data_IF_328669115670
#
_entry.id   IF_328669115670
#
_cell.length_a   1.000
_cell.length_b   1.000
_cell.length_c   1.000
_cell.angle_alpha   90.00
_cell.angle_beta   90.00
_cell.angle_gamma   90.00
#
_symmetry.space_group_name_H-M   'P 1'
#
loop_
_entity.id
_entity.type
_entity.pdbx_description
1 polymer ?
#
# COMPACT_ATOMS: atom_id res chain seq x y z
N UNK A 1 5.28 88.15 30.24
CA UNK A 1 6.26 86.98 29.11
C UNK A 1 5.74 85.49 29.74
N UNK A 2 5.07 84.64 28.69
CA UNK A 2 4.74 83.27 29.20
C UNK A 2 5.04 82.45 28.78
N UNK A 3 6.35 81.62 29.09
CA UNK A 3 6.81 80.25 28.41
C UNK A 3 6.22 79.01 28.32
N UNK A 4 6.05 78.34 27.11
CA UNK A 4 5.04 77.51 27.13
C UNK A 4 6.23 76.42 27.02
N UNK A 5 6.16 75.01 28.14
CA UNK A 5 7.00 74.19 28.08
C UNK A 5 6.35 73.44 27.03
N UNK A 6 7.01 73.01 26.33
CA UNK A 6 6.72 71.82 25.16
C UNK A 6 7.09 70.55 25.84
N UNK A 7 6.26 69.96 26.02
CA UNK A 7 6.05 68.41 26.86
C UNK A 7 6.65 67.59 25.75
N UNK A 8 8.14 66.92 25.64
CA UNK A 8 7.90 65.79 25.04
C UNK A 8 7.16 64.39 25.43
N UNK A 9 6.27 63.98 24.58
CA UNK A 9 5.70 62.50 25.12
C UNK A 9 7.10 61.20 24.91
N UNK A 10 7.43 60.59 25.79
CA UNK A 10 8.01 59.87 25.74
C UNK A 10 7.96 58.53 24.69
N UNK A 11 8.23 58.14 23.25
CA UNK A 11 7.49 56.72 23.07
C UNK A 11 7.81 56.07 23.96
N UNK A 12 6.52 54.89 23.70
CA UNK A 12 6.60 53.68 25.10
C UNK A 12 7.43 52.97 23.91
N UNK A 13 8.66 52.44 24.05
CA UNK A 13 9.11 51.53 23.12
C UNK A 13 8.40 50.03 23.70
N UNK A 14 7.76 49.35 22.73
CA UNK A 14 7.32 48.59 22.66
C UNK A 14 7.91 47.51 23.22
N UNK A 15 8.31 46.99 23.98
CA UNK A 15 9.18 45.85 24.56
C UNK A 15 8.44 44.60 23.67
N UNK A 16 9.29 43.75 23.37
CA UNK A 16 8.73 42.76 22.27
C UNK A 16 9.10 41.04 23.51
N UNK A 17 8.86 40.85 24.74
CA UNK A 17 9.25 39.94 25.51
C UNK A 17 8.57 38.82 24.95
N UNK A 18 7.24 39.17 25.00
CA UNK A 18 5.91 38.24 24.42
C UNK A 18 6.11 37.25 23.01
N UNK A 19 6.77 38.05 22.09
CA UNK A 19 6.90 37.68 20.44
C UNK A 19 8.04 36.83 20.91
N UNK A 20 9.32 36.78 21.39
CA UNK A 20 10.41 36.25 21.57
C UNK A 20 10.51 34.30 22.58
N UNK A 21 9.19 35.02 23.53
CA UNK A 21 8.63 33.54 24.30
C UNK A 21 8.14 32.70 23.00
N UNK A 22 6.80 33.82 22.36
CA UNK A 22 5.74 33.13 21.21
C UNK A 22 7.25 32.58 20.14
N UNK A 23 7.75 32.91 19.59
CA UNK A 23 8.94 32.35 19.13
C UNK A 23 9.58 31.55 18.75
N UNK A 24 9.96 31.04 20.52
CA UNK A 24 10.97 30.25 21.51
C UNK A 24 9.77 28.85 21.33
N UNK A 25 8.45 28.93 21.83
CA UNK A 25 7.21 27.68 21.80
C UNK A 25 7.30 27.26 20.38
N UNK A 26 7.14 28.29 19.44
CA UNK A 26 7.00 28.12 18.24
C UNK A 26 8.15 26.91 17.86
N UNK A 27 9.27 27.32 17.99
CA UNK A 27 10.04 26.46 17.58
C UNK A 27 10.68 25.16 18.54
N UNK A 28 10.28 24.90 19.33
CA UNK A 28 10.54 23.75 20.34
C UNK A 28 9.28 22.99 19.28
N UNK A 29 8.35 23.87 19.65
CA UNK A 29 6.71 22.74 18.97
C UNK A 29 7.22 21.87 17.35
N UNK A 30 8.02 23.04 16.27
CA UNK A 30 8.57 22.35 15.19
C UNK A 30 9.54 21.06 15.22
N UNK A 31 10.31 21.16 16.46
CA UNK A 31 11.03 20.38 16.59
C UNK A 31 10.92 19.57 16.87
N UNK A 32 9.97 19.39 17.87
CA UNK A 32 9.08 17.89 18.49
C UNK A 32 8.37 17.14 17.11
N UNK A 33 8.14 17.79 16.23
CA UNK A 33 7.30 17.36 15.37
C UNK A 33 7.90 17.22 14.29
N UNK A 34 9.54 17.17 14.19
CA UNK A 34 10.44 17.01 12.97
C UNK A 34 10.68 15.66 13.77
N UNK A 35 11.00 15.70 15.30
CA UNK A 35 11.35 14.87 16.03
C UNK A 35 10.68 13.08 15.78
N UNK A 36 9.03 13.36 16.06
CA UNK A 36 8.02 12.69 15.90
C UNK A 36 8.18 12.54 14.39
N UNK A 37 8.23 12.65 13.16
CA UNK A 37 8.16 12.06 11.97
C UNK A 37 9.22 11.47 11.74
N UNK A 38 10.28 11.90 12.02
CA UNK A 38 11.49 11.46 11.69
C UNK A 38 11.41 9.72 12.76
N UNK A 39 10.85 9.43 14.02
CA UNK A 39 10.57 8.38 14.57
C UNK A 39 9.81 7.53 14.05
N UNK A 40 8.72 8.35 13.51
CA UNK A 40 7.95 7.70 12.65
C UNK A 40 8.61 6.79 10.92
N UNK A 41 9.19 7.44 10.80
CA UNK A 41 9.84 7.03 9.79
C UNK A 41 10.80 5.73 10.47
N UNK A 42 11.89 6.37 10.76
CA UNK A 42 12.46 4.98 11.56
C UNK A 42 11.65 4.07 12.32
N UNK A 43 10.38 3.82 12.35
CA UNK A 43 9.43 2.63 12.64
C UNK A 43 9.22 2.09 11.70
N UNK A 44 8.88 2.82 10.60
CA UNK A 44 8.43 1.78 9.19
C UNK A 44 9.68 1.06 9.03
N UNK A 45 11.11 1.99 8.68
CA UNK A 45 12.81 1.53 8.55
C UNK A 45 12.53 0.31 9.23
N UNK A 46 12.78 -0.01 10.40
CA UNK A 46 12.78 -0.81 11.26
C UNK A 46 12.03 -2.06 11.06
N UNK A 47 10.84 -1.91 11.24
CA UNK A 47 9.40 -3.27 10.07
C UNK A 47 10.11 -3.64 9.38
N UNK A 48 10.34 -2.64 8.00
CA UNK A 48 10.62 -3.40 6.55
C UNK A 48 12.14 -4.16 6.75
N UNK A 49 13.33 -3.57 7.78
CA UNK A 49 14.02 -4.24 7.69
C UNK A 49 13.85 -5.61 8.40
N UNK A 50 12.92 -5.40 9.62
CA UNK A 50 12.69 -7.22 10.25
C UNK A 50 12.03 -7.79 9.34
N UNK A 51 11.27 -7.62 8.88
CA UNK A 51 10.36 -8.47 7.21
C UNK A 51 11.20 -8.71 6.46
N UNK A 52 12.52 -8.21 6.44
CA UNK A 52 13.46 -8.92 5.24
C UNK A 52 13.91 -10.50 5.62
N UNK A 53 13.50 -11.05 6.71
CA UNK A 53 14.12 -12.32 7.54
C UNK A 53 12.94 -12.91 8.26
N UNK A 54 12.12 -12.02 8.59
CA UNK A 54 10.67 -12.23 9.29
C UNK A 54 9.35 -12.27 8.80
N UNK A 55 8.41 -13.19 8.94
CA UNK A 55 7.10 -12.65 7.97
C UNK A 55 6.06 -12.46 8.76
N UNK A 56 5.36 -11.18 7.99
CA UNK A 56 3.96 -10.34 8.61
C UNK A 56 3.26 -10.89 9.24
N UNK A 57 2.57 -10.63 10.71
CA UNK A 57 1.95 -12.13 11.14
C UNK A 57 0.30 -11.54 10.67
N UNK A 58 0.39 -10.30 10.75
CA UNK A 58 -0.84 -9.20 10.09
C UNK A 58 0.01 -7.58 9.50
N UNK A 59 -1.53 -7.70 8.48
CA UNK A 59 -1.27 -6.14 8.25
C UNK A 59 -2.56 -5.31 8.79
N UNK A 60 -2.42 -4.05 8.15
CA UNK A 60 -3.39 -2.33 8.58
C UNK A 60 -4.74 -2.96 7.95
N UNK A 61 -4.85 -3.87 6.61
CA UNK A 61 -6.05 -3.95 6.16
C UNK A 61 -6.32 -4.98 6.50
N UNK A 62 -5.52 -6.34 7.43
CA UNK A 62 -5.90 -7.41 8.04
C UNK A 62 -7.02 -7.16 9.14
N UNK A 63 -6.24 -5.64 9.91
CA UNK A 63 -6.54 -5.44 11.62
C UNK A 63 -8.12 -4.88 11.37
N UNK A 64 -8.10 -3.50 9.89
CA UNK A 64 -9.23 -3.24 9.63
C UNK A 64 -10.23 -3.89 9.73
N UNK A 65 -10.22 -5.00 8.38
CA UNK A 65 -10.95 -5.93 7.76
C UNK A 65 -11.95 -6.69 8.58
N UNK A 66 -10.78 -7.56 9.65
CA UNK A 66 -11.11 -8.13 10.76
C UNK A 66 -11.97 -7.70 12.04
N UNK A 67 -11.96 -5.85 12.64
CA UNK A 67 -13.12 -5.51 12.97
C UNK A 67 -14.50 -4.99 12.03
N UNK A 68 -14.32 -4.72 11.00
CA UNK A 68 -15.30 -4.39 10.48
C UNK A 68 -16.33 -6.02 10.60
N UNK A 69 -15.90 -7.14 9.94
CA UNK A 69 -16.18 -8.18 9.80
C UNK A 69 -17.03 -8.69 11.56
N UNK A 70 -15.95 -8.16 12.39
CA UNK A 70 -16.75 -8.95 13.80
C UNK A 70 -17.99 -8.04 14.46
N UNK A 71 -18.40 -6.61 13.94
CA UNK A 71 -19.58 -6.18 13.77
C UNK A 71 -21.10 -7.10 13.37
N UNK A 72 -20.50 -8.15 12.73
CA UNK A 72 -21.24 -8.85 12.27
C UNK A 72 -21.65 -10.28 12.78
N UNK A 73 -20.04 -10.57 13.19
CA UNK A 73 -20.08 -12.05 13.92
C UNK A 73 -18.19 -11.76 14.50
N UNK A 74 -19.27 -11.73 15.71
CA UNK A 74 -18.03 -11.62 16.81
C UNK A 74 -16.45 -12.17 16.51
N UNK A 75 -16.73 -13.78 17.01
CA UNK A 75 -15.73 -13.84 16.86
C UNK A 75 -15.25 -15.04 15.77
N UNK A 76 -15.31 -14.13 14.44
CA UNK A 76 -14.83 -14.23 13.26
C UNK A 76 -13.04 -14.24 13.19
N UNK A 77 -13.07 -14.94 12.53
CA UNK A 77 -11.68 -15.05 11.73
C UNK A 77 -11.35 -15.16 10.41
N UNK A 78 -10.06 -14.19 10.17
CA UNK A 78 -9.29 -14.16 8.73
C UNK A 78 -8.94 -15.66 8.59
N UNK A 79 -8.99 -16.22 6.98
CA UNK A 79 -8.66 -17.32 6.68
C UNK A 79 -6.84 -16.55 6.44
N UNK A 80 -6.39 -17.37 6.90
CA UNK A 80 -5.09 -16.62 6.44
C UNK A 80 -3.95 -17.69 6.80
N UNK A 81 -3.18 -18.34 5.74
CA UNK A 81 -1.69 -19.23 6.28
C UNK A 81 -1.05 -18.67 5.22
N UNK A 82 0.38 -18.73 5.66
CA UNK A 82 1.97 -18.05 5.16
C UNK A 82 2.17 -19.62 4.66
N UNK A 83 2.73 -18.89 3.32
CA UNK A 83 3.51 -20.06 2.53
C UNK A 83 5.10 -19.20 2.12
N UNK A 84 5.89 -20.29 1.57
CA UNK A 84 7.21 -20.20 1.46
C UNK A 84 7.21 -19.25 -0.07
N UNK A 85 7.88 -18.42 -0.33
CA UNK A 85 7.93 -18.33 -1.62
C UNK A 85 8.07 -19.47 -2.74
N UNK A 86 8.81 -20.59 -2.37
CA UNK A 86 8.47 -21.63 -3.67
C UNK A 86 7.52 -22.90 -3.51
N UNK A 87 6.65 -22.52 -2.02
CA UNK A 87 5.62 -23.21 -2.39
C UNK A 87 4.28 -22.71 -2.73
N UNK A 88 4.61 -21.54 -3.36
CA UNK A 88 3.38 -20.76 -4.43
C UNK A 88 3.91 -20.88 -5.99
N UNK A 89 3.04 -21.17 -6.70
CA UNK A 89 2.86 -21.87 -8.06
C UNK A 89 3.40 -20.57 -8.69
N UNK A 90 4.56 -21.35 -9.74
CA UNK A 90 4.90 -20.09 -10.61
C UNK A 90 4.20 -19.68 -11.38
N UNK A 91 2.68 -20.26 -12.04
CA UNK A 91 1.85 -19.50 -12.42
C UNK A 91 1.23 -18.54 -11.55
N UNK A 92 0.97 -18.73 -10.41
CA UNK A 92 0.21 -17.31 -9.70
C UNK A 92 1.22 -15.92 -9.87
N UNK A 93 2.52 -16.85 -9.27
CA UNK A 93 3.50 -15.76 -9.23
C UNK A 93 3.66 -14.75 -10.82
N UNK A 94 3.30 -15.34 -12.09
CA UNK A 94 3.51 -14.52 -13.67
C UNK A 94 1.90 -14.24 -13.30
N UNK A 95 0.93 -14.34 -13.28
CA UNK A 95 -0.18 -14.60 -13.13
C UNK A 95 -0.64 -12.96 -12.40
N UNK A 96 -0.05 -12.39 -11.57
CA UNK A 96 0.05 -11.29 -10.72
C UNK A 96 0.67 -10.52 -10.65
N UNK A 97 1.92 -10.42 -11.47
CA UNK A 97 2.81 -9.76 -12.06
C UNK A 97 2.24 -9.29 -13.26
N UNK A 98 1.92 -10.59 -14.12
CA UNK A 98 1.06 -10.23 -15.38
C UNK A 98 0.08 -8.75 -15.53
N UNK A 99 -0.76 -8.78 -14.11
CA UNK A 99 -1.85 -8.21 -13.79
C UNK A 99 -1.60 -7.05 -13.64
N UNK A 100 -1.40 -7.01 -12.66
CA UNK A 100 -0.96 -5.48 -11.79
C UNK A 100 0.22 -5.16 -11.50
N UNK A 101 1.31 -5.26 -12.20
CA UNK A 101 2.45 -4.95 -12.57
C UNK A 101 3.87 -5.34 -13.53
N UNK A 102 3.23 -5.60 -15.02
CA UNK A 102 3.85 -6.17 -16.20
C UNK A 102 5.85 -5.71 -15.93
N UNK A 103 5.91 -4.74 -15.50
CA UNK A 103 7.49 -4.49 -15.49
C UNK A 103 7.77 -4.57 -14.21
N UNK A 104 7.58 -5.36 -13.22
CA UNK A 104 7.47 -5.25 -11.44
C UNK A 104 9.38 -5.51 -11.47
N UNK A 105 10.12 -6.37 -12.33
CA UNK A 105 11.43 -6.68 -12.44
C UNK A 105 12.49 -5.14 -13.04
N UNK A 106 11.68 -4.16 -13.29
CA UNK A 106 12.47 -3.02 -14.67
C UNK A 106 12.08 -2.09 -13.76
N UNK A 107 12.09 -2.00 -11.99
CA UNK A 107 11.36 -0.57 -11.70
C UNK A 107 11.69 -0.59 -10.18
N UNK A 108 12.38 0.20 -9.36
CA UNK A 108 12.43 0.34 -8.37
C UNK A 108 11.39 0.75 -7.55
N UNK A 109 9.94 0.11 -7.05
CA UNK A 109 8.62 0.74 -6.79
C UNK A 109 8.03 1.90 -7.04
N UNK A 110 8.50 2.49 -8.41
CA UNK A 110 7.64 3.43 -9.44
C UNK A 110 7.67 2.77 -11.11
N UNK A 111 7.05 2.28 -11.49
CA UNK A 111 6.73 2.60 -13.29
C UNK A 111 6.46 4.07 -13.59
N UNK A 112 6.86 4.74 -13.83
CA UNK A 112 6.98 6.21 -14.02
C UNK A 112 5.99 6.04 -15.44
N UNK A 113 6.61 5.32 -16.75
CA UNK A 113 5.71 5.30 -17.85
C UNK A 113 4.38 4.90 -17.54
N UNK A 114 4.37 3.73 -17.12
CA UNK A 114 2.85 3.21 -16.58
C UNK A 114 1.91 4.73 -15.49
N UNK A 115 2.24 5.38 -15.33
CA UNK A 115 2.12 6.63 -14.34
C UNK A 115 1.88 7.57 -14.81
N UNK A 116 2.59 7.82 -16.37
CA UNK A 116 2.28 8.84 -17.21
C UNK A 116 1.38 8.01 -18.23
N UNK A 117 1.10 6.88 -18.64
CA UNK A 117 -0.05 6.47 -19.76
C UNK A 117 -1.27 6.30 -18.78
N UNK A 118 -0.83 6.36 -17.61
CA UNK A 118 -2.71 6.27 -16.52
C UNK A 118 -2.96 7.76 -16.41
N UNK A 119 -1.96 8.60 -16.34
CA UNK A 119 -2.60 9.93 -16.11
C UNK A 119 -3.12 10.36 -17.16
N UNK A 120 -2.38 10.48 -18.77
CA UNK A 120 -3.17 10.66 -20.21
C UNK A 120 -4.48 9.89 -20.39
N UNK A 121 -4.58 8.65 -19.87
CA UNK A 121 -6.01 8.28 -20.36
C UNK A 121 -6.58 9.23 -19.25
N UNK A 122 -6.75 8.70 -18.21
CA UNK A 122 -7.54 9.54 -17.19
C UNK A 122 -8.05 11.09 -17.26
N UNK A 123 -7.33 11.93 -18.09
CA UNK A 123 -7.43 13.17 -18.79
C UNK A 123 -8.26 12.84 -19.95
N UNK A 124 -7.83 12.55 -20.50
CA UNK A 124 -9.01 11.98 -22.00
C UNK A 124 -9.75 11.74 -21.24
N UNK A 125 -10.13 10.58 -21.01
CA UNK A 125 -11.82 10.15 -20.63
C UNK A 125 -12.23 11.05 -19.14
N UNK A 126 -11.91 12.22 -18.73
CA UNK A 126 -12.45 12.96 -17.92
C UNK A 126 -12.46 12.12 -16.20
N UNK A 127 -12.02 10.93 -16.11
CA UNK A 127 -12.03 10.52 -15.06
C UNK A 127 -11.48 9.49 -14.65
N UNK A 128 -10.96 8.71 -13.71
CA UNK A 128 -9.98 7.71 -13.54
C UNK A 128 -10.53 6.49 -13.90
N UNK A 129 -10.23 6.32 -15.00
CA UNK A 129 -10.45 4.97 -15.52
C UNK A 129 -8.89 3.98 -15.31
N UNK A 130 -8.46 4.45 -15.40
CA UNK A 130 -6.54 3.51 -15.27
C UNK A 130 -6.05 3.78 -13.96
N UNK A 131 -5.62 2.86 -12.95
CA UNK A 131 -4.54 3.07 -11.71
C UNK A 131 -3.13 2.52 -12.25
N UNK A 132 -2.43 3.24 -11.83
CA UNK A 132 -0.93 2.70 -12.30
C UNK A 132 -0.03 2.50 -10.91
N UNK A 133 -0.95 1.93 -9.86
CA UNK A 133 0.06 1.48 -8.61
C UNK A 133 0.95 0.21 -8.80
N UNK A 134 2.51 0.21 -8.09
CA UNK A 134 3.26 -0.86 -8.04
C UNK A 134 2.62 -2.26 -7.35
N UNK A 135 2.87 -3.26 -7.68
CA UNK A 135 2.86 -4.60 -6.65
C UNK A 135 3.75 -3.89 -4.98
N UNK A 136 4.50 -2.97 -4.86
CA UNK A 136 5.53 -2.33 -3.88
C UNK A 136 4.48 -1.47 -3.09
N UNK A 137 3.99 -0.18 -4.11
CA UNK A 137 3.05 0.92 -3.77
C UNK A 137 1.75 0.03 -2.74
N UNK A 138 1.11 -0.94 -3.71
CA UNK A 138 0.33 -1.96 -3.25
C UNK A 138 0.53 -2.94 -1.39
N UNK A 139 1.65 -3.40 -1.95
CA UNK A 139 2.08 -4.17 -0.23
C UNK A 139 2.23 -2.99 0.91
N UNK A 140 3.19 -1.78 0.84
CA UNK A 140 3.14 -0.86 1.46
C UNK A 140 1.78 -0.28 2.39
N UNK A 141 1.02 -0.47 0.94
CA UNK A 141 -0.54 0.19 1.74
C UNK A 141 -1.40 -0.87 2.68
N UNK A 142 -1.30 -2.25 1.99
CA UNK A 142 -1.55 -3.43 2.58
C UNK A 142 -0.54 -3.84 4.37
N UNK A 143 0.34 -3.53 4.11
CA UNK A 143 1.17 -3.57 5.50
C UNK A 143 1.17 -2.53 6.67
N UNK A 144 0.70 -1.29 6.35
CA UNK A 144 1.20 0.10 6.75
C UNK A 144 -0.36 0.99 7.19
N UNK A 145 -1.08 0.96 5.79
CA UNK A 145 -1.86 2.60 5.83
C UNK A 145 -2.80 2.05 5.74
N UNK A 146 -4.15 2.78 6.62
CA UNK A 146 -5.91 2.65 6.67
C UNK A 146 -5.97 3.10 5.51
N UNK A 147 -7.46 2.67 5.19
CA UNK A 147 -7.81 2.43 3.87
C UNK A 147 -8.26 3.87 3.65
N UNK A 148 -8.25 4.42 4.40
CA UNK A 148 -9.05 6.39 4.63
C UNK A 148 -8.01 6.97 3.18
N UNK A 149 -8.79 7.50 2.49
CA UNK A 149 -8.51 8.65 1.65
C UNK A 149 -7.88 9.62 2.11
N UNK A 150 -6.16 9.79 2.52
CA UNK A 150 -6.21 11.61 2.98
C UNK A 150 -4.95 11.67 2.52
N UNK A 151 -4.87 12.82 1.59
CA UNK A 151 -4.16 13.58 0.82
C UNK A 151 -2.62 12.91 1.22
N UNK A 152 -2.27 13.34 2.63
CA UNK A 152 -0.82 13.15 2.79
C UNK A 152 -0.28 11.72 2.94
N UNK A 153 -0.96 10.63 2.78
CA UNK A 153 -1.33 9.02 2.47
C UNK A 153 -0.39 8.96 1.47
N UNK A 154 -0.84 9.40 0.41
CA UNK A 154 0.26 9.10 -1.34
C UNK A 154 1.57 9.36 -0.74
N UNK A 155 2.17 10.87 -0.25
CA UNK A 155 3.47 10.90 -0.34
C UNK A 155 3.96 10.15 1.38
N UNK A 156 3.16 9.77 2.15
CA UNK A 156 3.45 8.50 2.76
C UNK A 156 3.78 7.36 2.01
N UNK A 157 3.10 7.07 1.64
CA UNK A 157 3.24 5.82 0.63
C UNK A 157 4.22 5.98 -0.03
N UNK A 158 5.06 6.24 -0.84
CA UNK A 158 5.60 6.97 -1.89
C UNK A 158 6.78 6.39 -0.88
N UNK A 159 7.34 7.58 0.60
CA UNK A 159 8.02 7.19 1.43
C UNK A 159 8.61 5.84 1.52
N UNK A 160 7.77 5.40 1.62
CA UNK A 160 7.95 3.52 2.33
C UNK A 160 8.08 2.89 1.43
N UNK A 161 7.72 3.04 0.03
CA UNK A 161 7.94 2.38 -0.78
C UNK A 161 9.36 2.47 -1.13
N UNK A 162 9.91 3.46 -1.29
CA UNK A 162 11.20 3.93 -1.24
C UNK A 162 12.27 2.73 -0.45
N UNK A 163 11.39 3.13 1.01
CA UNK A 163 11.81 2.07 1.72
C UNK A 163 12.34 0.80 1.89
N UNK A 164 11.26 0.17 1.22
CA UNK A 164 10.43 -1.22 0.97
C UNK A 164 11.62 -1.72 0.14
N UNK A 165 11.94 -0.72 -1.09
CA UNK A 165 13.06 -1.18 -2.35
C UNK A 165 14.17 -1.27 -1.84
N UNK A 166 14.95 -0.21 -1.30
CA UNK A 166 16.03 -0.16 -0.65
C UNK A 166 16.35 -1.39 0.10
N UNK A 167 15.27 -2.18 0.92
CA UNK A 167 15.50 -2.88 2.03
C UNK A 167 15.19 -4.54 1.58
N UNK A 168 14.36 -4.72 0.72
CA UNK A 168 13.90 -5.90 0.40
C UNK A 168 14.10 -6.20 -1.14
N UNK A 169 14.57 -7.36 -1.42
CA UNK A 169 14.82 -8.09 -2.50
C UNK A 169 13.30 -7.91 -3.33
N UNK A 170 13.39 -8.14 -4.56
CA UNK A 170 11.99 -8.22 -5.46
C UNK A 170 11.42 -9.66 -5.03
N UNK A 171 12.01 -10.76 -5.38
CA UNK A 171 11.49 -11.78 -4.62
C UNK A 171 10.89 -11.84 -3.29
N UNK A 172 11.17 -11.35 -1.99
CA UNK A 172 10.82 -10.72 -0.69
C UNK A 172 9.55 -9.95 -1.01
N UNK A 173 9.87 -8.89 -1.46
CA UNK A 173 8.58 -8.11 -1.95
C UNK A 173 7.39 -8.65 -2.37
N UNK A 174 7.57 -9.93 -3.71
CA UNK A 174 6.34 -10.65 -3.93
C UNK A 174 5.87 -11.64 -3.31
N UNK A 175 6.97 -12.54 -2.07
CA UNK A 175 6.66 -12.96 -1.45
C UNK A 175 6.09 -12.57 -0.33
N UNK A 176 5.79 -11.48 -0.24
CA UNK A 176 5.14 -11.00 1.12
C UNK A 176 3.62 -10.61 0.37
N UNK A 177 4.08 -9.84 -0.57
CA UNK A 177 2.88 -9.79 -0.98
C UNK A 177 1.83 -10.81 -1.53
N UNK A 178 2.03 -11.49 -2.16
CA UNK A 178 1.23 -13.01 -2.08
C UNK A 178 0.89 -13.75 -1.06
N UNK A 179 1.44 -13.40 0.18
CA UNK A 179 0.93 -13.96 1.23
C UNK A 179 -0.02 -13.12 2.19
N UNK A 180 0.14 -11.55 1.51
CA UNK A 180 -1.00 -10.62 2.42
C UNK A 180 -1.95 -10.04 1.80
N UNK A 181 -1.85 -10.06 0.28
CA UNK A 181 -3.16 -9.02 -0.42
C UNK A 181 -4.51 -10.18 -0.08
N UNK A 182 -5.30 -9.28 0.09
CA UNK A 182 -6.74 -9.87 -0.09
C UNK A 182 -6.97 -10.62 -1.05
N UNK A 183 -8.04 -11.88 -1.30
CA UNK A 183 -8.54 -12.56 -2.24
C UNK A 183 -9.88 -12.82 -2.41
N UNK A 184 -10.75 -12.88 -0.90
CA UNK A 184 -11.99 -12.89 -1.19
C UNK A 184 -12.45 -12.20 0.89
N UNK A 185 -13.78 -12.11 0.74
CA UNK A 185 -13.77 -11.51 2.07
C UNK A 185 -13.25 -12.02 2.59
N UNK A 186 -12.47 -11.62 3.74
CA UNK A 186 -11.64 -11.87 5.28
C UNK A 186 -10.93 -13.28 4.92
N UNK A 187 -10.23 -13.29 3.19
CA UNK A 187 -9.41 -14.55 2.69
C UNK A 187 -8.02 -13.34 2.46
N UNK A 188 -7.09 -14.09 2.97
CA UNK A 188 -5.70 -13.46 2.50
C UNK A 188 -4.59 -14.29 2.39
N UNK A 189 -3.64 -13.89 1.67
CA UNK A 189 -2.87 -14.86 1.02
C UNK A 189 -2.60 -16.04 -0.35
N UNK A 190 -2.00 -16.39 -0.85
CA UNK A 190 -1.98 -17.57 -1.93
C UNK A 190 -2.67 -18.94 -1.39
N UNK A 191 -2.60 -19.17 -0.37
CA UNK A 191 -2.19 -20.85 0.20
C UNK A 191 -4.08 -20.46 0.42
N UNK A 192 -4.93 -19.50 1.68
CA UNK A 192 -5.85 -19.15 1.36
C UNK A 192 -6.87 -19.25 0.54
N UNK A 193 -6.39 -18.47 -0.71
CA UNK A 193 -6.95 -18.38 -1.85
C UNK A 193 -7.10 -19.63 -2.75
N UNK A 194 -6.08 -20.37 -2.58
CA UNK A 194 -5.80 -21.54 -3.79
C UNK A 194 -7.41 -22.73 -3.09
N UNK A 195 -6.98 -22.54 -1.75
CA UNK A 195 -8.17 -23.43 -1.02
C UNK A 195 -9.52 -22.84 -1.10
N UNK A 196 -9.98 -21.81 -0.62
CA UNK A 196 -11.20 -21.40 -0.90
C UNK A 196 -12.13 -21.07 -2.30
N UNK A 197 -11.10 -20.78 -2.80
CA UNK A 197 -11.46 -20.35 -4.68
C UNK A 197 -11.69 -21.82 -5.48
N UNK A 198 -10.77 -23.19 -4.67
CA UNK A 198 -10.47 -24.61 -5.76
C UNK A 198 -10.30 -25.32 -4.90
N UNK A 199 -10.23 -25.39 -3.43
CA UNK A 199 -9.84 -26.37 -3.03
C UNK A 199 -8.78 -26.86 -2.95
N UNK A 200 -7.76 -26.33 -3.77
CA UNK A 200 -5.97 -26.89 -3.85
C UNK A 200 -5.15 -26.28 -3.18
N UNK A 201 -3.62 -26.59 -3.17
CA UNK A 201 -2.89 -25.83 -2.22
C UNK A 201 -2.21 -24.94 -3.18
N UNK A 202 -1.71 -23.98 -2.70
CA UNK A 202 -1.07 -22.61 -3.42
C UNK A 202 -0.27 -23.11 -4.47
N UNK A 203 0.80 -24.56 -4.09
CA UNK A 203 1.40 -24.82 -4.97
C UNK A 203 1.24 -25.46 -6.54
N UNK A 204 -0.39 -26.09 -6.22
CA UNK A 204 -0.73 -27.44 -7.33
C UNK A 204 -1.85 -26.26 -8.39
N UNK A 205 -2.23 -25.17 -8.39
CA UNK A 205 -2.75 -24.20 -8.87
C UNK A 205 -2.26 -23.68 -10.10
N UNK A 206 -3.59 -24.42 -10.90
CA UNK A 206 -2.87 -24.34 -12.99
C UNK A 206 -2.78 -23.45 -13.11
N UNK A 207 -2.17 -23.04 -14.15
CA UNK A 207 -2.16 -22.05 -15.18
C UNK A 207 -3.68 -21.08 -15.30
N UNK A 208 -5.20 -21.80 -15.30
CA UNK A 208 -6.06 -21.26 -15.93
C UNK A 208 -6.62 -20.25 -14.21
N UNK A 209 -6.17 -21.04 -13.16
CA UNK A 209 -6.73 -20.94 -12.00
C UNK A 209 -6.26 -19.63 -10.75
N UNK A 210 -4.64 -19.79 -11.58
CA UNK A 210 -3.73 -18.93 -11.31
C UNK A 210 -4.30 -17.12 -11.82
N UNK A 211 -4.27 -17.54 -13.61
CA UNK A 211 -4.94 -16.52 -13.97
C UNK A 211 -6.30 -15.64 -13.42
N UNK A 212 -7.25 -16.45 -12.96
CA UNK A 212 -8.50 -16.02 -12.53
C UNK A 212 -8.56 -16.13 -11.05
N UNK A 213 -7.61 -16.46 -10.16
CA UNK A 213 -6.88 -15.57 -8.74
C UNK A 213 -6.65 -14.06 -8.77
N UNK A 214 -5.88 -13.72 -10.09
CA UNK A 214 -5.25 -12.59 -10.60
C UNK A 214 -5.87 -11.22 -10.74
N UNK A 215 -6.91 -11.89 -11.81
CA UNK A 215 -8.10 -11.41 -12.50
C UNK A 215 -8.99 -10.95 -11.41
N UNK A 216 -9.29 -11.42 -10.35
CA UNK A 216 -9.97 -10.59 -8.95
C UNK A 216 -9.32 -9.90 -8.02
N UNK A 217 -8.25 -9.57 -7.90
CA UNK A 217 -7.44 -9.06 -7.30
C UNK A 217 -7.71 -7.06 -7.22
N UNK A 218 -8.27 -6.76 -8.63
CA UNK A 218 -8.59 -5.11 -7.99
C UNK A 218 -9.87 -5.09 -7.19
N UNK A 219 -10.48 -6.18 -7.15
CA UNK A 219 -12.73 -6.10 -6.34
C UNK A 219 -12.38 -7.40 -5.60
N UNK A 220 -11.78 -7.97 -5.31
CA UNK A 220 -11.58 -9.23 -4.37
C UNK A 220 -12.82 -10.04 -3.91
N UNK A 221 -13.43 -9.24 -2.95
CA UNK A 221 -14.84 -9.24 -2.43
C UNK A 221 -15.97 -9.45 -3.42
N UNK A 222 -15.71 -8.73 -4.29
CA UNK A 222 -16.66 -8.81 -5.24
C UNK A 222 -17.07 -10.22 -6.51
N UNK A 223 -16.29 -11.61 -5.76
CA UNK A 223 -16.08 -12.61 -6.84
C UNK A 223 -15.96 -13.91 -5.72
N UNK A 224 -17.44 -13.93 -5.23
CA UNK A 224 -17.43 -15.56 -4.13
C UNK A 224 -16.88 -16.90 -5.21
N UNK A 225 -16.23 -17.61 -4.26
CA UNK A 225 -16.34 -18.82 -5.14
C UNK A 225 -17.46 -19.33 -5.91
N UNK A 226 -17.39 -19.85 -7.19
CA UNK A 226 -17.91 -20.29 -8.51
C UNK A 226 -18.49 -19.29 -9.40
N UNK A 227 -18.53 -18.37 -8.84
CA UNK A 227 -19.28 -16.85 -9.48
C UNK A 227 -18.75 -16.64 -10.64
N UNK A 228 -18.92 -16.47 -11.82
CA UNK A 228 -18.13 -16.46 -12.96
C UNK A 228 -19.51 -15.56 -14.17
N UNK A 229 -18.58 -14.05 -14.03
CA UNK A 229 -18.69 -13.26 -15.04
C UNK A 229 -18.13 -12.85 -16.48
N UNK A 230 -18.94 -12.68 -17.27
CA UNK A 230 -18.18 -12.20 -18.53
C UNK A 230 -17.11 -11.22 -18.34
N UNK A 231 -17.00 -9.95 -17.52
CA UNK A 231 -15.92 -9.72 -17.11
C UNK A 231 -14.30 -10.32 -16.63
N UNK A 232 -15.04 -11.40 -15.86
CA UNK A 232 -13.85 -11.77 -14.99
C UNK A 232 -12.99 -13.12 -15.91
N UNK A 233 -13.65 -13.49 -17.08
CA UNK A 233 -13.53 -14.12 -18.12
C UNK A 233 -12.90 -14.07 -18.93
N UNK A 234 -13.10 -12.43 -19.82
CA UNK A 234 -12.57 -11.84 -20.46
C UNK A 234 -10.84 -11.55 -19.68
N UNK A 235 -11.18 -10.80 -18.43
CA UNK A 235 -9.46 -10.70 -17.82
C UNK A 235 -8.90 -12.13 -17.37
N UNK A 236 -9.43 -13.22 -16.91
CA UNK A 236 -9.09 -13.94 -16.91
C UNK A 236 -8.04 -15.15 -18.19
N UNK A 237 -8.78 -14.89 -19.54
CA UNK A 237 -8.36 -14.94 -20.61
C UNK A 237 -7.14 -14.04 -21.46
N UNK A 238 -7.16 -13.22 -20.96
CA UNK A 238 -6.16 -11.90 -20.83
C UNK A 238 -4.82 -12.31 -20.55
N UNK A 239 -5.03 -12.61 -19.00
CA UNK A 239 -4.07 -12.33 -18.03
C UNK A 239 -3.23 -14.32 -18.79
N UNK A 240 -3.78 -15.12 -19.26
CA UNK A 240 -3.40 -16.50 -19.02
C UNK A 240 -2.62 -16.32 -20.50
N UNK A 241 -3.16 -15.45 -21.33
CA UNK A 241 -2.19 -15.09 -22.82
C UNK A 241 -0.88 -14.18 -22.55
N UNK A 242 -0.83 -13.22 -21.79
CA UNK A 242 0.26 -12.56 -21.24
C UNK A 242 1.05 -12.96 -20.07
N UNK A 243 1.26 -14.06 -19.11
CA UNK A 243 1.58 -14.49 -17.91
C UNK A 243 2.76 -14.89 -18.50
N UNK A 244 3.09 -16.07 -19.21
CA UNK A 244 3.83 -16.29 -19.85
C UNK A 244 5.47 -15.50 -19.83
N UNK A 245 5.19 -14.32 -20.48
CA UNK A 245 5.80 -13.15 -21.16
C UNK A 245 6.55 -12.37 -19.61
N UNK A 246 6.02 -12.54 -18.67
CA UNK A 246 6.22 -11.97 -17.19
C UNK A 246 7.07 -12.35 -16.36
N UNK A 247 8.51 -11.37 -16.35
CA UNK A 247 9.55 -12.15 -15.61
C UNK A 247 8.88 -11.73 -13.68
N UNK A 248 9.52 -12.76 -13.17
CA UNK A 248 9.31 -12.87 -11.83
C UNK A 248 10.90 -13.64 -11.22
N UNK A 249 10.87 -13.14 -10.10
CA UNK A 249 12.52 -13.53 -8.93
C UNK A 249 12.24 -14.72 -8.86
#
# INVERSE_FOLDING_TARGET
>A
MSSRRIGYTRARAFSFPRMRAFLRWTWHALLLALIALVAVQFWFLAHIWYWADHNPESTAFMRTRLVIIREDEPNARLAHRWVPYHLISAHLKRAVVAAEDDKFMGHSGFDWEAMQKAHERNVREGEIVSGASTISQQLVKNLFLPSERVWWRKAQEAAITVMLETLLTKRRILEIYLNVVEWGDGVYGAEAAARHHFGVPAVALSPAQAARLAAMLPSPRSYPPGLDTVYLQQRTATILARMNYAQVP
#
